data_IF_530895517451
#
_entry.id   IF_530895517451
#
_cell.length_a   1.000
_cell.length_b   1.000
_cell.length_c   1.000
_cell.angle_alpha   90.00
_cell.angle_beta   90.00
_cell.angle_gamma   90.00
#
_symmetry.space_group_name_H-M   'P 1'
#
loop_
_entity.id
_entity.type
_entity.pdbx_description
1 polymer ?
#
# COMPACT_ATOMS: atom_id res chain seq x y z
N UNK A 1 -0.28 16.89 30.48
CA UNK A 1 -1.32 16.97 28.96
C UNK A 1 0.16 16.75 27.48
N UNK A 2 0.92 17.28 27.77
CA UNK A 2 2.12 17.73 26.61
C UNK A 2 2.78 16.64 26.54
N UNK A 3 3.14 15.74 28.31
CA UNK A 3 3.76 14.53 28.14
C UNK A 3 3.43 13.27 28.12
N UNK A 4 1.98 13.58 28.04
CA UNK A 4 1.08 12.20 27.00
C UNK A 4 1.03 12.13 25.56
N UNK A 5 1.08 13.25 24.79
CA UNK A 5 1.48 13.43 23.40
C UNK A 5 2.75 13.23 22.88
N UNK A 6 3.70 13.73 23.73
CA UNK A 6 5.35 13.28 23.39
C UNK A 6 5.33 11.83 23.56
N UNK A 7 4.64 11.39 24.74
CA UNK A 7 5.17 9.75 24.75
C UNK A 7 4.37 8.83 23.96
N UNK A 8 3.53 9.20 23.88
CA UNK A 8 2.78 8.52 22.46
C UNK A 8 3.70 8.82 21.25
N UNK A 9 3.64 9.92 20.92
CA UNK A 9 4.57 10.02 19.51
C UNK A 9 6.13 9.46 19.43
N UNK A 10 6.98 8.69 20.61
CA UNK A 10 8.08 8.73 20.92
C UNK A 10 7.49 7.31 20.74
N UNK A 11 6.51 6.24 21.04
CA UNK A 11 6.03 5.13 20.73
C UNK A 11 6.25 4.80 19.91
N UNK A 12 4.97 5.74 18.89
CA UNK A 12 4.51 5.88 17.25
C UNK A 12 6.23 6.41 17.01
N UNK A 13 7.62 5.10 17.00
CA UNK A 13 8.67 5.78 16.57
C UNK A 13 8.51 4.59 15.71
N UNK A 14 8.95 4.03 14.43
CA UNK A 14 8.74 3.19 13.92
C UNK A 14 8.62 1.85 14.28
N UNK A 15 9.05 1.24 15.12
CA UNK A 15 8.62 -0.07 15.79
C UNK A 15 7.53 -0.39 16.46
N UNK A 16 6.67 1.06 16.64
CA UNK A 16 5.24 0.76 17.09
C UNK A 16 4.51 0.81 16.36
N UNK A 17 4.90 1.49 15.06
CA UNK A 17 3.63 1.50 13.76
C UNK A 17 4.00 0.00 13.01
N UNK A 18 5.12 -0.32 13.05
CA UNK A 18 5.89 -2.00 12.61
C UNK A 18 4.81 -2.79 13.47
N UNK A 19 4.69 -3.08 14.31
CA UNK A 19 4.05 -3.72 15.48
C UNK A 19 2.51 -3.77 15.09
N UNK A 20 1.77 -2.85 15.19
CA UNK A 20 0.41 -2.20 14.49
C UNK A 20 0.20 -2.61 12.95
N UNK A 21 1.15 -2.64 11.97
CA UNK A 21 0.69 -2.66 10.74
C UNK A 21 0.63 -3.98 10.84
N UNK A 22 2.27 -5.05 11.22
CA UNK A 22 1.97 -6.17 11.56
C UNK A 22 0.90 -7.24 12.00
N UNK A 23 -0.06 -6.52 13.05
CA UNK A 23 -0.94 -6.93 13.97
C UNK A 23 -2.31 -7.09 13.06
N UNK A 24 -2.66 -5.81 12.07
CA UNK A 24 -3.31 -5.22 11.06
C UNK A 24 -4.02 -6.52 9.96
N UNK A 25 -2.68 -6.30 9.21
CA UNK A 25 -2.49 -7.20 8.56
C UNK A 25 -2.55 -8.98 8.60
N UNK A 26 -1.89 -9.25 9.68
CA UNK A 26 -2.34 -10.47 10.26
C UNK A 26 -3.96 -10.82 10.65
N UNK A 27 -4.90 -10.03 10.63
CA UNK A 27 -6.27 -9.95 11.13
C UNK A 27 -7.40 -9.72 10.30
N UNK A 28 -6.62 -9.15 8.74
CA UNK A 28 -7.06 -8.46 7.43
C UNK A 28 -7.33 -9.69 6.61
N UNK A 29 -6.98 -10.48 6.70
CA UNK A 29 -6.66 -12.04 5.76
C UNK A 29 -7.25 -12.51 6.20
N UNK A 30 -8.27 -12.56 7.63
CA UNK A 30 -9.11 -13.03 8.16
C UNK A 30 -10.79 -12.85 8.42
N UNK A 31 -11.04 -11.34 7.82
CA UNK A 31 -12.03 -10.31 7.90
C UNK A 31 -12.61 -10.83 6.18
N UNK A 32 -13.97 -11.08 6.53
CA UNK A 32 -14.96 -11.41 5.91
C UNK A 32 -15.85 -9.72 5.00
N UNK A 33 -15.69 -9.05 5.90
CA UNK A 33 -16.63 -7.78 5.39
C UNK A 33 -15.75 -6.65 4.49
N UNK A 34 -15.96 -6.68 3.37
CA UNK A 34 -15.33 -5.63 2.67
C UNK A 34 -15.08 -3.84 3.19
N UNK A 35 -16.29 -3.22 3.66
CA UNK A 35 -15.43 -2.21 4.55
C UNK A 35 -14.54 -2.05 5.61
N UNK A 36 -14.81 -3.17 6.40
CA UNK A 36 -13.84 -3.68 7.29
C UNK A 36 -12.26 -3.75 6.98
N UNK A 37 -12.04 -4.34 5.56
CA UNK A 37 -10.31 -4.45 5.07
C UNK A 37 -10.08 -3.01 4.26
N UNK A 38 -11.19 -2.69 4.06
CA UNK A 38 -11.06 -0.79 3.02
C UNK A 38 -10.73 0.14 4.42
N UNK A 39 -11.41 -0.28 5.97
CA UNK A 39 -10.74 0.60 7.18
C UNK A 39 -9.20 0.11 7.67
N UNK A 40 -9.49 -1.00 7.54
CA UNK A 40 -8.13 -1.52 7.63
C UNK A 40 -6.52 -2.11 7.22
N UNK A 41 -7.19 -1.15 5.33
CA UNK A 41 -6.18 -0.13 4.83
C UNK A 41 -6.06 1.00 5.09
N UNK A 42 -6.84 1.57 5.12
CA UNK A 42 -6.75 2.99 5.66
C UNK A 42 -5.88 2.88 6.96
N UNK A 43 -6.39 2.37 7.53
CA UNK A 43 -5.17 1.97 8.98
C UNK A 43 -3.97 2.24 8.47
N UNK A 44 -3.81 0.54 7.70
CA UNK A 44 -2.18 0.58 7.20
C UNK A 44 -1.38 1.71 6.42
N UNK A 45 -2.18 2.51 5.78
CA UNK A 45 -1.79 3.71 5.06
C UNK A 45 -1.41 4.62 5.83
N UNK A 46 -2.00 5.07 6.58
CA UNK A 46 -1.95 5.90 7.68
C UNK A 46 -0.34 5.68 8.39
N UNK A 47 -0.38 4.26 8.78
CA UNK A 47 0.95 4.26 9.92
C UNK A 47 1.75 3.88 8.99
N UNK A 48 1.81 3.43 7.49
CA UNK A 48 2.88 3.62 6.74
C UNK A 48 3.62 4.60 6.33
N UNK A 49 3.10 6.11 6.83
CA UNK A 49 3.57 7.23 6.92
C UNK A 49 4.69 7.58 8.16
N UNK A 50 4.52 6.83 8.98
CA UNK A 50 5.50 6.96 10.19
C UNK A 50 6.42 5.50 10.47
N UNK A 51 6.68 5.24 9.39
CA UNK A 51 7.90 4.10 9.16
C UNK A 51 8.89 4.24 7.70
N UNK A 52 9.78 3.63 7.90
CA UNK A 52 11.10 3.75 7.17
C UNK A 52 10.66 3.40 5.60
N UNK A 53 11.04 3.86 4.39
CA UNK A 53 10.67 3.60 3.07
C UNK A 53 10.91 2.29 2.94
N UNK A 54 11.87 1.09 3.44
CA UNK A 54 13.02 0.20 2.84
C UNK A 54 11.05 -0.58 3.76
N UNK A 55 11.16 -0.64 5.13
CA UNK A 55 9.86 -1.05 5.80
C UNK A 55 8.61 -1.18 4.94
N UNK A 56 8.01 0.21 3.99
CA UNK A 56 7.09 0.41 3.33
C UNK A 56 6.77 -1.01 2.24
N UNK A 57 8.24 -0.95 1.56
CA UNK A 57 8.61 -1.51 0.31
C UNK A 57 8.33 -3.25 0.86
N UNK A 58 8.99 -3.36 1.74
CA UNK A 58 9.01 -5.55 2.16
C UNK A 58 7.98 -5.92 2.87
N UNK A 59 7.07 -4.59 3.99
CA UNK A 59 6.19 -5.34 4.08
C UNK A 59 4.70 -5.01 3.71
N UNK A 60 4.66 -3.50 3.68
CA UNK A 60 3.42 -2.73 3.58
C UNK A 60 2.72 -3.15 2.09
N UNK A 61 3.77 -2.88 1.16
CA UNK A 61 3.24 -3.12 -0.45
C UNK A 61 2.99 -4.25 -0.87
N UNK A 62 3.67 -5.71 -0.45
CA UNK A 62 3.39 -7.06 -0.51
C UNK A 62 1.49 -6.89 -0.24
N UNK A 63 1.31 -7.03 1.60
CA UNK A 63 -0.60 -6.91 1.92
C UNK A 63 -1.41 -5.67 0.60
N UNK A 64 -0.96 -4.96 0.30
CA UNK A 64 -1.37 -4.17 -0.59
C UNK A 64 -2.02 -4.80 -2.18
N UNK A 65 -0.69 -5.18 -2.43
CA UNK A 65 -0.70 -6.30 -3.60
C UNK A 65 -1.54 -7.91 -3.72
N UNK A 66 -2.25 -8.37 -2.24
CA UNK A 66 -2.21 -9.04 -2.00
C UNK A 66 -4.01 -8.97 -2.02
N UNK A 67 -4.40 -7.31 -1.30
CA UNK A 67 -5.72 -7.03 -1.29
C UNK A 67 -6.17 -6.23 -3.01
N UNK A 68 -5.27 -6.67 -4.20
CA UNK A 68 -5.75 -6.29 -5.41
C UNK A 68 -6.45 -7.36 -6.32
N UNK A 69 -5.93 -8.69 -5.40
CA UNK A 69 -6.51 -10.25 -5.65
C UNK A 69 -8.14 -10.13 -4.97
N UNK A 70 -8.16 -9.50 -4.27
CA UNK A 70 -9.82 -9.77 -3.53
C UNK A 70 -11.00 -10.07 -4.56
N UNK A 71 -11.80 -10.85 -4.47
CA UNK A 71 -12.95 -11.19 -4.50
C UNK A 71 -13.72 -9.84 -4.89
N UNK A 72 -13.69 -9.17 -3.90
CA UNK A 72 -14.38 -7.42 -3.53
C UNK A 72 -14.12 -6.42 -4.66
N UNK A 73 -14.72 -6.15 -5.55
CA UNK A 73 -14.79 -4.97 -6.05
C UNK A 73 -14.22 -3.53 -5.60
N UNK A 74 -14.88 -3.40 -4.70
CA UNK A 74 -14.73 -2.19 -3.09
C UNK A 74 -13.59 -2.36 -2.70
N UNK A 75 -13.09 -3.16 -2.56
CA UNK A 75 -11.57 -3.51 -1.71
C UNK A 75 -11.07 -3.24 -2.98
N UNK A 76 -10.53 -3.88 -3.78
CA UNK A 76 -9.55 -3.61 -5.55
C UNK A 76 -9.54 -2.39 -5.52
N UNK A 77 -10.79 -1.76 -5.79
CA UNK A 77 -10.75 -0.29 -6.26
C UNK A 77 -10.30 0.80 -5.43
N UNK A 78 -10.13 0.10 -3.69
CA UNK A 78 -9.78 1.01 -3.04
C UNK A 78 -8.09 0.89 -2.79
N UNK A 79 -8.08 -0.44 -2.68
CA UNK A 79 -6.57 -1.04 -2.48
C UNK A 79 -5.67 0.23 -3.91
N UNK A 80 -6.44 -0.03 -5.36
CA UNK A 80 -5.55 0.51 -6.05
C UNK A 80 -5.23 2.13 -5.80
N UNK A 81 -6.55 2.52 -5.27
CA UNK A 81 -6.23 3.87 -4.98
C UNK A 81 -5.25 4.36 -3.67
N UNK A 82 -4.94 3.70 -2.89
CA UNK A 82 -3.98 3.42 -1.61
C UNK A 82 -2.72 3.18 -2.27
N UNK A 83 -2.48 2.45 -2.89
CA UNK A 83 -1.15 1.89 -3.36
C UNK A 83 -0.58 2.79 -4.28
N UNK A 84 -1.18 3.43 -4.90
CA UNK A 84 -1.00 4.71 -5.90
C UNK A 84 0.10 5.70 -4.63
N UNK A 85 -1.27 6.00 -4.00
CA UNK A 85 -0.55 6.88 -2.59
C UNK A 85 0.31 6.47 -1.79
N UNK A 86 0.58 5.16 -1.66
CA UNK A 86 1.50 4.72 -0.93
C UNK A 86 2.95 4.81 -1.73
N UNK A 87 2.86 4.85 -2.99
CA UNK A 87 4.24 4.34 -3.98
C UNK A 87 4.64 6.29 -3.90
N UNK A 88 3.84 7.04 -3.64
CA UNK A 88 3.93 8.47 -3.98
C UNK A 88 4.96 8.71 -2.40
N UNK A 89 4.62 8.41 -1.58
CA UNK A 89 5.22 8.10 0.14
C UNK A 89 6.60 7.82 -0.41
N UNK A 90 6.91 7.19 -1.12
CA UNK A 90 8.36 6.31 -0.74
C UNK A 90 9.42 7.53 -1.76
N UNK A 91 10.56 7.82 -0.75
CA UNK A 91 11.53 8.79 -0.96
C UNK A 91 12.42 8.52 -1.83
N UNK A 92 13.35 7.02 -0.99
CA UNK A 92 14.24 6.22 -1.63
C UNK A 92 13.95 5.13 -1.82
N UNK A 93 15.07 4.11 -2.78
CA UNK A 93 14.36 3.08 -3.26
C UNK A 93 16.22 2.35 -2.98
N UNK A 94 16.52 1.36 -2.37
CA UNK A 94 17.47 0.45 -2.07
C UNK A 94 18.13 0.07 -3.97
N UNK A 95 19.24 0.07 -3.51
CA UNK A 95 20.24 -0.57 -4.82
C UNK A 95 19.49 -2.12 -5.39
N UNK A 96 19.04 -3.06 -4.29
CA UNK A 96 18.54 -3.92 -4.19
C UNK A 96 16.90 -4.02 -5.21
N UNK A 97 16.50 -3.12 -4.71
CA UNK A 97 14.66 -3.22 -4.79
C UNK A 97 14.78 -2.02 -6.47
N UNK A 98 15.66 -1.99 -7.08
CA UNK A 98 15.46 -0.68 -8.20
C UNK A 98 14.31 -1.91 -9.28
N UNK A 99 14.04 -3.08 -9.58
CA UNK A 99 13.10 -4.02 -10.33
C UNK A 99 12.06 -3.73 -9.57
N UNK A 100 11.72 -3.86 -8.06
CA UNK A 100 10.79 -4.02 -7.78
C UNK A 100 9.33 -3.38 -8.57
N UNK A 101 9.52 -2.69 -9.10
CA UNK A 101 7.92 -2.20 -9.68
C UNK A 101 7.90 -3.47 -11.34
N UNK A 102 9.27 -3.85 -11.76
CA UNK A 102 9.05 -4.49 -13.15
C UNK A 102 8.53 -6.06 -12.95
N UNK A 103 9.21 -6.59 -11.56
CA UNK A 103 9.56 -7.87 -11.43
C UNK A 103 8.22 -8.13 -10.21
N UNK A 104 7.79 -7.30 -9.48
CA UNK A 104 6.73 -7.25 -8.15
C UNK A 104 5.60 -7.14 -8.47
N UNK A 105 5.73 -5.19 -8.51
CA UNK A 105 4.35 -4.52 -8.69
C UNK A 105 3.67 -4.25 -10.34
N UNK A 106 4.51 -4.50 -11.01
CA UNK A 106 3.74 -4.45 -12.29
C UNK A 106 2.61 -6.06 -12.84
N UNK A 107 3.21 -6.89 -12.70
CA UNK A 107 2.40 -8.22 -12.72
C UNK A 107 1.60 -8.48 -12.05
N UNK A 108 1.25 -7.82 -10.57
CA UNK A 108 0.23 -7.70 -9.62
C UNK A 108 -1.26 -6.67 -10.25
N UNK A 109 -0.33 -5.62 -10.80
CA UNK A 109 -1.39 -4.60 -11.44
C UNK A 109 -1.61 -5.13 -13.21
N UNK A 110 -1.14 -5.68 -13.78
CA UNK A 110 -1.60 -6.34 -15.23
C UNK A 110 -3.01 -6.96 -15.39
N UNK A 111 -3.33 -7.69 -14.44
CA UNK A 111 -4.44 -8.79 -14.50
C UNK A 111 -5.91 -7.35 -14.20
N UNK A 112 -5.83 -6.36 -13.39
CA UNK A 112 -6.90 -5.24 -13.26
C UNK A 112 -7.49 -4.90 -14.41
N UNK A 113 -6.28 -4.48 -15.83
CA UNK A 113 -6.60 -4.58 -17.05
C UNK A 113 -8.05 -5.22 -17.57
N UNK A 114 -7.85 -6.60 -17.21
CA UNK A 114 -8.90 -7.37 -17.60
C UNK A 114 -9.97 -7.52 -16.87
N UNK A 115 -10.07 -7.31 -15.36
CA UNK A 115 -10.95 -7.09 -14.22
C UNK A 115 -12.58 -7.64 -14.74
N UNK A 116 -13.33 -8.25 -14.29
CA UNK A 116 -14.73 -8.08 -15.00
C UNK A 116 -15.15 -7.09 -14.16
N UNK A 117 -15.42 -6.53 -13.07
CA UNK A 117 -15.61 -5.39 -12.89
C UNK A 117 -15.15 -4.13 -13.42
N UNK A 118 -15.90 -3.46 -13.74
CA UNK A 118 -15.83 -2.28 -14.77
C UNK A 118 -15.67 -1.01 -14.16
N UNK A 119 -15.50 -0.94 -12.76
CA UNK A 119 -15.60 0.13 -11.82
C UNK A 119 -13.69 -0.35 -11.53
N UNK A 120 -13.53 -1.65 -11.30
CA UNK A 120 -12.01 -1.97 -11.37
C UNK A 120 -11.33 -1.35 -12.56
N UNK A 121 -11.50 -1.83 -13.53
CA UNK A 121 -11.00 -1.29 -14.98
C UNK A 121 -11.05 0.10 -14.94
N UNK A 122 -11.85 0.67 -14.69
CA UNK A 122 -11.64 2.40 -14.65
C UNK A 122 -10.99 3.16 -13.91
N UNK A 123 -11.00 2.39 -12.44
CA UNK A 123 -9.92 2.50 -11.05
C UNK A 123 -8.66 2.66 -11.62
N UNK A 124 -8.25 1.13 -12.42
CA UNK A 124 -7.06 1.33 -12.99
C UNK A 124 -6.56 2.01 -13.97
N UNK A 125 -7.03 2.72 -15.31
CA UNK A 125 -6.70 3.17 -16.29
C UNK A 125 -6.27 4.58 -15.83
N UNK A 126 -7.78 4.73 -14.80
CA UNK A 126 -7.22 6.39 -14.17
C UNK A 126 -6.00 6.78 -13.14
N UNK A 127 -5.67 5.50 -12.97
CA UNK A 127 -4.11 5.79 -12.02
C UNK A 127 -3.00 5.33 -12.79
N UNK A 128 -3.44 4.79 -13.87
CA UNK A 128 -2.34 3.58 -14.44
C UNK A 128 -1.29 5.22 -15.25
N UNK A 129 -1.64 6.11 -15.31
CA UNK A 129 -0.76 7.27 -15.69
C UNK A 129 0.38 7.58 -14.19
N UNK A 130 0.16 7.42 -12.82
CA UNK A 130 0.71 7.52 -11.99
C UNK A 130 1.37 6.55 -11.55
N UNK A 131 1.17 5.60 -11.87
CA UNK A 131 2.37 4.02 -11.92
C UNK A 131 3.78 4.54 -12.49
N UNK A 132 2.93 4.46 -13.74
CA UNK A 132 4.11 5.05 -14.84
C UNK A 132 4.78 6.31 -14.29
N UNK A 133 4.15 7.61 -14.27
CA UNK A 133 5.01 8.60 -13.62
C UNK A 133 5.86 8.21 -12.24
N UNK A 134 5.39 7.34 -11.60
CA UNK A 134 6.45 6.80 -10.37
C UNK A 134 7.58 5.90 -10.70
N UNK A 135 7.42 4.71 -11.48
CA UNK A 135 8.45 4.05 -12.25
C UNK A 135 9.43 5.34 -12.98
N UNK A 136 8.77 5.94 -13.78
CA UNK A 136 9.85 6.90 -14.53
C UNK A 136 10.99 8.04 -13.64
N UNK A 137 10.36 8.57 -12.62
CA UNK A 137 10.68 9.48 -11.89
C UNK A 137 11.86 8.48 -10.78
N UNK A 138 11.78 7.42 -10.60
CA UNK A 138 12.87 6.68 -9.99
C UNK A 138 13.71 5.62 -10.16
N UNK A 139 13.61 5.33 -12.05
CA UNK A 139 14.46 4.70 -12.90
C UNK A 139 15.78 6.19 -13.08
N UNK A 140 15.31 7.67 -13.36
CA UNK A 140 16.21 8.49 -13.40
C UNK A 140 16.98 9.17 -12.26
N UNK A 141 16.53 8.40 -11.19
CA UNK A 141 17.79 9.62 -9.86
C UNK A 141 18.25 8.23 -9.69
#
# INVERSE_FOLDING_TARGET
>A
MYLYTTIIFLFIKDGGCQILITYICSNIRNVYLPSSKVYALDMIFFLALCVSDQYKLDQVLPYFLFLLHDENAYVKVNTIQKLVKLLQTVRSISPEDINIFTDYIYPNLKPLSKDPDVFVKASYAKHLSEFGKYYFKKLNK
#
